data_IF_358684794225
#
_entry.id   IF_358684794225
#
_cell.length_a   1.000
_cell.length_b   1.000
_cell.length_c   1.000
_cell.angle_alpha   90.00
_cell.angle_beta   90.00
_cell.angle_gamma   90.00
#
_symmetry.space_group_name_H-M   'P 1'
#
loop_
_entity.id
_entity.type
_entity.pdbx_description
1 polymer ?
#
# COMPACT_ATOMS: atom_id res chain seq x y z
N UNK A 1 9.83 27.56 -8.76
CA UNK A 1 9.87 26.01 -8.52
C UNK A 1 9.60 25.73 -6.66
N UNK A 2 8.51 26.18 -6.27
CA UNK A 2 8.04 26.74 -5.13
C UNK A 2 7.08 25.66 -4.51
N UNK A 3 6.98 24.92 -3.33
CA UNK A 3 5.85 24.54 -2.73
C UNK A 3 5.73 22.48 -3.15
N UNK A 4 6.23 22.06 -2.82
CA UNK A 4 6.35 20.73 -1.99
C UNK A 4 5.13 20.75 -1.85
N UNK A 5 3.54 20.12 -1.68
CA UNK A 5 2.04 20.31 -1.87
C UNK A 5 1.72 19.26 -0.39
N UNK A 6 1.98 19.69 0.72
CA UNK A 6 1.92 19.21 1.88
C UNK A 6 0.43 18.98 2.45
N UNK A 7 -0.23 19.02 1.65
CA UNK A 7 -1.81 19.09 1.90
C UNK A 7 -2.61 17.88 1.60
N UNK A 8 -2.94 17.33 2.58
CA UNK A 8 -4.01 16.03 3.01
C UNK A 8 -3.35 14.43 2.13
N UNK A 9 -2.33 14.37 2.51
CA UNK A 9 -2.18 12.83 1.90
C UNK A 9 -3.55 12.17 1.87
N UNK A 10 -4.10 12.23 1.67
CA UNK A 10 -5.63 11.12 1.03
C UNK A 10 -5.77 10.62 0.17
N UNK A 11 -4.81 10.04 -0.45
CA UNK A 11 -4.09 9.85 -2.15
C UNK A 11 -5.06 8.82 -2.71
N UNK A 12 -5.56 8.71 -3.85
CA UNK A 12 -6.15 7.41 -4.00
C UNK A 12 -5.47 6.57 -4.87
N UNK A 13 -5.05 5.65 -4.69
CA UNK A 13 -4.34 4.46 -5.46
C UNK A 13 -4.79 4.26 -6.82
N UNK A 14 -6.59 3.94 -6.67
CA UNK A 14 -6.97 3.53 -7.77
C UNK A 14 -8.17 4.59 -7.93
N UNK A 15 -8.27 5.13 -9.25
CA UNK A 15 -9.09 5.77 -9.08
C UNK A 15 -10.29 5.33 -9.58
N UNK A 16 -10.31 4.09 -10.57
CA UNK A 16 -11.52 3.69 -10.91
C UNK A 16 -12.47 2.69 -10.32
N UNK A 17 -11.85 2.70 -9.50
CA UNK A 17 -12.53 1.82 -7.74
C UNK A 17 -12.74 2.59 -6.85
N UNK A 18 -12.20 4.00 -6.88
CA UNK A 18 -12.23 5.05 -5.86
C UNK A 18 -11.32 4.52 -4.21
N UNK A 19 -10.00 3.54 -4.51
CA UNK A 19 -9.20 2.97 -3.51
C UNK A 19 -8.12 4.18 -2.92
N UNK A 20 -8.25 3.97 -1.58
CA UNK A 20 -7.12 5.40 -0.99
C UNK A 20 -6.50 4.51 -0.37
N UNK A 21 -4.72 4.93 -0.57
CA UNK A 21 -3.91 4.62 0.36
C UNK A 21 -4.21 4.18 1.79
N UNK A 22 -4.70 4.61 2.28
CA UNK A 22 -5.36 4.01 3.47
C UNK A 22 -6.33 2.26 3.65
N UNK A 23 -7.00 2.29 2.50
CA UNK A 23 -7.77 1.18 2.67
C UNK A 23 -6.76 -0.10 2.18
N UNK A 24 -5.73 0.48 1.23
CA UNK A 24 -4.52 -0.29 1.08
C UNK A 24 -3.98 -1.36 2.24
N UNK A 25 -3.67 -0.05 2.96
CA UNK A 25 -2.52 -0.47 3.93
C UNK A 25 -3.40 -0.93 5.16
N UNK A 26 -4.56 -1.01 5.19
CA UNK A 26 -5.74 -2.00 5.97
C UNK A 26 -5.86 -2.87 5.41
N UNK A 27 -5.76 -3.05 4.34
CA UNK A 27 -6.27 -4.56 3.94
C UNK A 27 -4.35 -5.44 3.84
N UNK A 28 -3.77 -4.48 3.64
CA UNK A 28 -2.42 -5.43 4.01
C UNK A 28 -2.06 -5.84 5.30
N UNK A 29 -2.10 -4.74 6.97
CA UNK A 29 -2.68 -4.99 8.16
C UNK A 29 -3.70 -6.52 8.37
N UNK A 30 -4.26 -6.80 7.45
CA UNK A 30 -5.64 -7.54 7.53
C UNK A 30 -5.18 -8.82 6.55
N UNK A 31 -3.54 -8.93 6.86
CA UNK A 31 -3.47 -9.99 5.91
C UNK A 31 -3.27 -10.22 4.21
N UNK A 32 -3.40 -9.24 3.62
CA UNK A 32 -2.94 -9.38 2.38
C UNK A 32 -1.47 -9.08 1.97
N UNK A 33 -1.17 -10.35 1.29
CA UNK A 33 0.18 -10.26 1.45
C UNK A 33 0.62 -10.01 -0.30
N UNK A 34 0.07 -10.35 -1.30
CA UNK A 34 0.30 -9.95 -2.72
C UNK A 34 -0.99 -9.26 -3.47
N UNK A 35 -0.55 -8.87 -4.44
CA UNK A 35 -1.37 -7.97 -5.55
C UNK A 35 -2.91 -8.89 -5.68
N UNK A 36 -2.33 -9.69 -5.83
CA UNK A 36 -4.07 -10.62 -5.91
C UNK A 36 -5.00 -10.58 -4.91
N UNK A 37 -4.42 -10.27 -3.85
CA UNK A 37 -5.02 -10.60 -2.58
C UNK A 37 -5.87 -9.37 -2.59
N UNK A 38 -4.96 -7.85 -2.66
CA UNK A 38 -5.58 -6.89 -2.52
C UNK A 38 -6.57 -6.16 -3.65
N UNK A 39 -6.49 -6.99 -4.77
CA UNK A 39 -7.68 -6.71 -6.07
C UNK A 39 -8.67 -7.62 -5.51
N UNK A 40 -8.28 -8.80 -4.94
CA UNK A 40 -10.09 -9.95 -4.50
C UNK A 40 -10.53 -9.09 -3.83
N UNK A 41 -9.81 -8.51 -2.49
CA UNK A 41 -10.49 -7.51 -1.65
C UNK A 41 -11.45 -6.13 -2.02
N UNK A 42 -10.03 -5.22 -2.64
CA UNK A 42 -10.72 -3.93 -2.99
C UNK A 42 -10.61 -3.40 -4.82
N UNK A 43 -10.91 -4.30 -6.01
CA UNK A 43 -10.88 -4.21 -6.45
C UNK A 43 -9.66 -4.13 -7.87
N UNK A 44 -8.88 -3.40 -6.90
CA UNK A 44 -7.57 -2.65 -7.77
C UNK A 44 -7.29 -3.46 -8.61
N UNK A 45 -6.38 -2.45 -10.18
CA UNK A 45 -6.21 -3.19 -10.89
C UNK A 45 -7.05 -3.88 -11.94
N UNK A 46 -8.34 -3.95 -11.54
CA UNK A 46 -9.64 -4.90 -12.45
C UNK A 46 -10.54 -3.97 -13.66
N UNK A 47 -9.96 -2.64 -13.83
CA UNK A 47 -9.97 -1.44 -14.50
C UNK A 47 -9.36 -1.39 -15.62
N UNK A 48 -8.47 -0.22 -15.68
CA UNK A 48 -7.21 0.48 -16.63
C UNK A 48 -5.96 -0.35 -16.08
N UNK A 49 -5.68 -0.87 -15.01
CA UNK A 49 -4.68 -1.58 -14.28
C UNK A 49 -3.37 -0.51 -13.99
N UNK A 50 -3.70 0.93 -14.04
CA UNK A 50 -3.52 2.04 -13.63
C UNK A 50 -2.44 2.00 -12.25
N UNK A 51 -3.29 1.75 -11.72
CA UNK A 51 -2.81 1.67 -10.06
C UNK A 51 -2.03 0.33 -9.36
N UNK A 52 -1.80 -0.54 -10.59
CA UNK A 52 -0.86 -2.01 -9.97
C UNK A 52 1.02 -1.31 -9.67
N UNK A 53 1.84 -0.75 -10.41
CA UNK A 53 2.65 -0.61 -9.60
C UNK A 53 2.80 0.59 -8.63
N UNK A 54 1.81 1.67 -8.50
CA UNK A 54 1.56 1.96 -6.74
C UNK A 54 1.20 0.96 -5.88
N UNK A 55 0.22 0.18 -6.30
CA UNK A 55 -0.35 -0.71 -4.90
C UNK A 55 1.14 -2.01 -4.71
N UNK A 56 1.92 -2.23 -5.68
CA UNK A 56 3.57 -2.65 -5.55
C UNK A 56 4.40 -2.18 -4.47
N UNK A 57 4.15 -0.95 -4.53
CA UNK A 57 4.85 0.40 -3.70
C UNK A 57 4.72 -0.11 -2.32
N UNK A 58 3.13 0.26 -1.94
CA UNK A 58 2.74 -0.23 -0.55
C UNK A 58 2.96 -1.49 -0.35
N UNK A 59 3.03 -1.95 -0.87
CA UNK A 59 3.46 -3.78 -0.57
C UNK A 59 4.87 -4.19 0.24
N UNK A 60 5.94 -3.66 -1.30
CA UNK A 60 7.22 -3.22 -0.83
C UNK A 60 7.51 -2.53 0.79
N UNK A 61 6.99 -1.39 0.47
CA UNK A 61 7.05 -0.66 1.99
C UNK A 61 6.36 -1.37 2.88
N UNK A 62 5.34 -1.73 2.76
CA UNK A 62 5.28 -2.81 4.42
C UNK A 62 6.04 -3.85 4.64
N UNK A 63 7.06 -4.83 3.98
CA UNK A 63 7.64 -5.61 3.88
C UNK A 63 8.97 -5.41 4.69
N UNK A 64 9.36 -3.85 3.91
CA UNK A 64 10.63 -3.48 4.76
C UNK A 64 10.71 -3.33 6.14
N UNK A 65 9.30 -2.62 6.26
CA UNK A 65 8.98 -2.07 8.05
C UNK A 65 8.71 -3.94 8.80
N UNK A 66 8.18 -4.75 7.95
CA UNK A 66 8.41 -5.76 8.32
C UNK A 66 9.83 -6.19 9.04
N UNK A 67 10.56 -6.36 7.90
CA UNK A 67 12.40 -6.85 8.24
C UNK A 67 13.12 -5.81 9.16
N UNK A 68 12.83 -4.76 9.32
CA UNK A 68 13.18 -3.92 10.64
C UNK A 68 12.75 -4.18 12.09
N UNK A 69 11.43 -4.62 12.28
CA UNK A 69 10.45 -5.29 12.93
C UNK A 69 11.27 -6.66 13.40
N UNK A 70 11.44 -7.71 12.58
CA UNK A 70 11.77 -8.93 12.74
C UNK A 70 13.61 -8.89 13.22
N UNK A 71 14.50 -7.58 12.35
CA UNK A 71 16.08 -7.35 12.88
C UNK A 71 15.84 -7.28 14.82
N UNK A 72 15.02 -6.12 14.99
CA UNK A 72 14.98 -5.81 16.60
C UNK A 72 14.55 -6.66 17.31
N UNK A 73 13.60 -7.73 16.76
CA UNK A 73 13.31 -8.95 17.56
C UNK A 73 14.46 -9.97 17.46
N UNK A 74 15.29 -10.38 16.58
CA UNK A 74 16.36 -11.01 16.23
C UNK A 74 17.28 -10.73 17.62
N UNK A 75 17.77 -9.55 17.54
CA UNK A 75 18.63 -8.51 18.10
C UNK A 75 18.05 -9.05 20.07
N UNK A 76 17.21 -8.86 20.34
CA UNK A 76 15.95 -9.14 21.43
C UNK A 76 16.05 -7.68 22.32
N UNK A 77 15.96 -6.87 21.53
CA UNK A 77 15.08 -5.63 22.10
C UNK A 77 13.96 -5.58 21.84
#
# INVERSE_FOLDING_TARGET
MIYFNQERYFMYVCLCKGVTESQVNDAISQGCCNKSMIRDKLGVGSVCGSCIPETQVLLDKSRYAQVEIDELILLGI
#
